data_IF_784574644254
#
_entry.id   IF_784574644254
#
_cell.length_a   1.000
_cell.length_b   1.000
_cell.length_c   1.000
_cell.angle_alpha   90.00
_cell.angle_beta   90.00
_cell.angle_gamma   90.00
#
_symmetry.space_group_name_H-M   'P 1'
#
loop_
_entity.id
_entity.type
_entity.pdbx_description
1 polymer ?
#
# COMPACT_ATOMS: atom_id res chain seq x y z
N UNK A 1 55.64 31.60 26.18
CA UNK A 1 55.44 30.16 25.67
C UNK A 1 54.06 30.32 26.34
N UNK A 2 52.93 30.27 25.56
CA UNK A 2 52.53 29.49 24.26
C UNK A 2 52.43 28.02 24.64
N UNK A 3 51.81 27.54 25.43
CA UNK A 3 50.84 26.17 23.94
C UNK A 3 51.17 24.93 24.09
N UNK A 4 50.09 24.02 24.52
CA UNK A 4 48.90 23.52 24.34
C UNK A 4 48.11 22.64 25.23
N UNK A 5 47.32 22.40 25.39
CA UNK A 5 46.32 21.39 26.35
C UNK A 5 45.99 20.13 24.99
N UNK A 6 46.46 19.46 25.09
CA UNK A 6 45.42 18.10 23.80
C UNK A 6 44.32 17.85 24.77
N UNK A 7 43.19 17.95 24.51
CA UNK A 7 41.79 17.91 24.17
C UNK A 7 41.38 16.61 23.55
N UNK A 8 41.10 15.26 24.25
CA UNK A 8 40.50 13.50 23.43
C UNK A 8 40.26 14.06 23.03
N UNK A 9 40.06 13.54 21.08
CA UNK A 9 38.79 13.50 20.38
C UNK A 9 38.30 11.90 20.55
N UNK A 10 37.20 11.70 21.69
CA UNK A 10 36.57 10.70 21.19
C UNK A 10 35.62 10.77 20.40
N UNK A 11 35.76 9.65 19.30
CA UNK A 11 35.29 9.88 18.20
C UNK A 11 33.89 9.19 18.84
N UNK A 12 33.15 9.35 19.09
CA UNK A 12 31.70 8.08 19.06
C UNK A 12 31.05 7.82 17.76
N UNK A 13 31.74 6.95 16.88
CA UNK A 13 31.08 5.91 16.47
C UNK A 13 29.69 5.87 16.47
N UNK A 14 28.64 6.78 15.51
CA UNK A 14 27.21 6.30 15.97
C UNK A 14 26.72 4.66 15.24
N UNK A 15 26.60 3.76 16.22
CA UNK A 15 26.47 2.22 15.74
C UNK A 15 24.75 2.49 15.75
N UNK A 16 24.68 2.38 14.17
CA UNK A 16 23.44 2.08 13.59
C UNK A 16 23.15 0.97 13.64
N UNK A 17 22.74 0.24 15.20
CA UNK A 17 21.97 -1.23 15.47
C UNK A 17 20.88 -0.79 14.65
N UNK A 18 20.43 -2.17 14.53
CA UNK A 18 18.76 -2.43 14.19
C UNK A 18 18.42 -2.95 15.66
N UNK A 19 18.15 -2.35 16.42
CA UNK A 19 17.59 -2.71 17.91
C UNK A 19 16.05 -3.11 17.69
N UNK A 20 16.27 -4.80 17.36
CA UNK A 20 15.53 -6.20 17.95
C UNK A 20 15.68 -6.59 19.04
N UNK A 21 14.25 -6.34 19.55
CA UNK A 21 14.30 -6.70 21.27
C UNK A 21 13.57 -7.86 21.13
N UNK A 22 14.16 -8.79 21.39
CA UNK A 22 13.43 -10.12 21.64
C UNK A 22 12.69 -10.34 23.08
N UNK A 23 11.78 -10.72 23.78
CA UNK A 23 11.64 -11.95 24.55
C UNK A 23 11.24 -13.12 24.66
N UNK A 24 11.30 -13.90 25.29
CA UNK A 24 10.55 -14.86 25.07
C UNK A 24 9.03 -15.91 24.89
N UNK A 25 8.50 -14.58 24.88
CA UNK A 25 6.76 -14.48 24.01
C UNK A 25 6.21 -13.10 23.20
N UNK A 26 7.60 -12.14 23.24
CA UNK A 26 7.61 -11.11 21.74
C UNK A 26 8.78 -10.93 21.35
N UNK A 27 8.49 -10.55 19.79
CA UNK A 27 9.71 -10.19 18.94
C UNK A 27 9.10 -8.48 18.96
N UNK A 28 10.39 -7.76 18.93
CA UNK A 28 10.13 -6.55 19.07
C UNK A 28 10.81 -5.21 17.83
N UNK A 29 10.66 -5.22 16.71
CA UNK A 29 11.49 -4.44 16.18
C UNK A 29 11.11 -2.95 15.44
N UNK A 30 11.56 -1.74 15.47
CA UNK A 30 11.54 -0.68 14.79
C UNK A 30 11.00 -0.90 12.96
N UNK A 31 10.10 -0.44 12.43
CA UNK A 31 10.15 -0.47 11.12
C UNK A 31 9.40 1.19 10.83
N UNK A 32 10.25 1.40 9.44
CA UNK A 32 9.83 2.46 8.56
C UNK A 32 8.29 2.43 8.22
N UNK A 33 7.56 3.31 8.28
CA UNK A 33 6.16 3.52 7.97
C UNK A 33 7.11 4.48 6.18
N UNK A 34 5.29 4.01 5.56
CA UNK A 34 5.45 5.03 3.67
C UNK A 34 5.58 6.76 4.39
N UNK A 35 5.24 7.19 5.42
CA UNK A 35 5.31 8.38 5.79
C UNK A 35 6.79 8.30 5.88
N UNK A 36 8.09 7.72 6.32
CA UNK A 36 9.13 8.31 6.76
C UNK A 36 9.41 8.05 7.91
N UNK A 37 8.27 7.76 8.64
CA UNK A 37 8.34 7.75 10.32
C UNK A 37 8.78 6.73 10.36
N UNK A 38 9.20 6.47 11.79
CA UNK A 38 9.78 5.13 12.82
C UNK A 38 8.56 4.88 13.69
N UNK A 39 8.39 3.63 13.65
CA UNK A 39 7.42 3.11 14.30
C UNK A 39 7.54 1.60 15.18
N UNK A 40 7.40 1.14 15.77
CA UNK A 40 7.19 0.22 16.76
C UNK A 40 6.37 -1.47 16.09
N UNK A 41 6.68 -2.12 15.74
CA UNK A 41 6.18 -3.19 15.31
C UNK A 41 6.41 -4.65 16.62
N UNK A 42 5.56 -5.09 17.03
CA UNK A 42 5.25 -6.25 17.98
C UNK A 42 4.87 -7.25 17.54
N UNK A 43 5.76 -8.19 17.47
CA UNK A 43 4.86 -9.59 16.99
C UNK A 43 4.73 -10.31 18.53
N UNK A 44 3.56 -11.14 19.18
CA UNK A 44 3.58 -11.98 20.25
C UNK A 44 3.11 -13.43 19.40
N UNK A 45 4.30 -14.06 19.67
CA UNK A 45 4.22 -15.49 19.27
C UNK A 45 4.28 -16.11 20.89
N UNK A 46 2.79 -17.32 20.31
CA UNK A 46 2.74 -18.24 21.43
C UNK A 46 0.95 -18.82 20.95
N UNK A 47 0.72 -20.43 21.44
CA UNK A 47 -0.08 -21.00 21.28
C UNK A 47 -1.10 -20.22 22.47
N UNK A 48 -0.86 -19.90 23.58
CA UNK A 48 -2.08 -18.99 24.19
C UNK A 48 -2.22 -17.87 24.73
N UNK A 49 -0.81 -17.23 23.73
CA UNK A 49 -0.68 -15.24 24.18
C UNK A 49 -2.03 -15.13 22.97
N UNK A 50 -2.32 -13.50 23.51
CA UNK A 50 -3.59 -13.15 22.60
C UNK A 50 -3.00 -11.52 22.61
N UNK A 51 -3.73 -10.43 22.27
CA UNK A 51 -3.84 -8.94 21.39
C UNK A 51 -3.45 -8.65 23.13
N UNK A 52 -3.94 -8.81 23.82
CA UNK A 52 -3.27 -8.16 25.39
C UNK A 52 -1.73 -8.13 25.62
N UNK A 53 -1.00 -9.19 24.96
CA UNK A 53 -0.34 -9.80 25.44
C UNK A 53 1.15 -8.40 24.68
N UNK A 54 0.11 -8.30 23.30
CA UNK A 54 0.71 -7.27 22.61
C UNK A 54 0.91 -6.00 22.64
N UNK A 55 -0.61 -5.26 23.12
CA UNK A 55 -0.86 -3.86 24.15
C UNK A 55 -0.03 -3.98 25.45
N UNK A 56 0.11 -4.73 26.39
CA UNK A 56 0.78 -4.79 27.33
C UNK A 56 2.70 -4.67 27.08
N UNK A 57 3.44 -5.54 26.37
CA UNK A 57 4.35 -4.97 25.62
C UNK A 57 4.25 -3.42 25.01
N UNK A 58 3.66 -2.94 24.14
CA UNK A 58 3.39 -1.63 23.75
C UNK A 58 2.86 -0.35 24.77
N UNK A 59 2.26 -0.77 25.87
CA UNK A 59 2.35 -0.36 27.34
C UNK A 59 3.94 -0.09 27.84
N UNK A 60 4.53 -1.03 27.74
CA UNK A 60 6.02 -1.29 28.50
C UNK A 60 6.66 -0.06 28.02
N UNK A 61 6.94 -0.38 26.43
CA UNK A 61 7.66 0.55 25.55
C UNK A 61 6.96 1.84 25.55
N UNK A 62 5.90 2.64 25.73
CA UNK A 62 5.28 3.94 25.85
C UNK A 62 5.86 3.78 27.15
N UNK A 63 5.54 3.88 28.20
CA UNK A 63 5.82 3.84 29.74
C UNK A 63 3.81 4.85 29.66
N UNK A 64 4.05 6.25 30.39
CA UNK A 64 3.00 6.92 30.10
C UNK A 64 2.59 7.53 29.14
N UNK A 65 3.47 7.11 28.09
CA UNK A 65 2.44 7.43 26.72
C UNK A 65 1.71 6.92 26.13
N UNK A 66 0.16 7.81 25.21
CA UNK A 66 -0.26 7.17 24.40
C UNK A 66 -0.15 6.04 23.87
N UNK A 67 -0.35 5.52 23.56
CA UNK A 67 -0.43 4.32 22.33
C UNK A 67 -1.40 4.55 21.39
N UNK A 68 -0.66 4.79 20.02
CA UNK A 68 -1.37 4.82 18.76
C UNK A 68 -1.08 3.53 17.61
N UNK A 69 -1.80 3.17 18.01
CA UNK A 69 -2.09 1.62 16.49
C UNK A 69 -1.69 2.38 14.93
N UNK A 70 -1.02 2.28 14.65
CA UNK A 70 -0.93 2.23 12.67
C UNK A 70 -0.96 1.16 12.14
N UNK A 71 -0.76 -0.18 12.48
CA UNK A 71 -1.50 -1.13 12.06
C UNK A 71 -1.78 -2.51 12.64
N UNK A 72 -2.28 -3.50 12.42
CA UNK A 72 -2.82 -4.77 13.19
C UNK A 72 -2.79 -5.49 11.87
N UNK A 73 -2.47 -6.74 12.24
CA UNK A 73 -2.27 -8.49 11.97
C UNK A 73 -3.67 -9.12 12.28
N UNK A 74 -4.34 -9.53 12.17
CA UNK A 74 -5.60 -10.37 12.71
C UNK A 74 -5.30 -11.66 12.47
N UNK A 75 -5.39 -12.60 13.15
CA UNK A 75 -5.85 -14.44 12.62
C UNK A 75 -6.64 -14.40 12.03
N UNK A 76 -6.89 -15.23 10.97
CA UNK A 76 -8.38 -15.70 10.50
C UNK A 76 -8.62 -17.04 11.15
N UNK A 77 -9.99 -17.39 11.70
CA UNK A 77 -10.73 -18.19 11.64
C UNK A 77 -10.97 -19.40 10.82
N UNK A 78 -11.08 -20.47 10.89
CA UNK A 78 -11.58 -21.53 10.31
C UNK A 78 -12.68 -20.45 9.27
N UNK A 79 -13.24 -20.44 9.66
CA UNK A 79 -14.67 -19.64 9.25
C UNK A 79 -14.31 -18.40 8.66
N UNK A 80 -13.06 -17.68 8.39
CA UNK A 80 -12.86 -16.76 7.73
C UNK A 80 -13.16 -15.12 8.17
N UNK A 81 -13.44 -15.68 9.37
CA UNK A 81 -13.96 -14.16 10.67
C UNK A 81 -12.45 -13.83 10.88
N UNK A 82 -12.38 -12.41 10.80
CA UNK A 82 -11.63 -11.80 12.21
C UNK A 82 -12.09 -12.23 13.33
N UNK A 83 -10.65 -12.75 14.17
CA UNK A 83 -10.96 -13.06 15.45
C UNK A 83 -10.74 -12.27 16.77
N UNK A 84 -10.51 -11.40 15.78
CA UNK A 84 -10.58 -9.98 16.58
C UNK A 84 -9.29 -10.22 17.98
N UNK A 85 -7.88 -10.74 17.38
CA UNK A 85 -6.80 -11.16 18.38
C UNK A 85 -5.87 -11.11 17.73
N UNK A 86 -4.97 -9.67 17.35
CA UNK A 86 -4.10 -9.77 16.17
C UNK A 86 -2.71 -9.62 17.18
N UNK A 87 -2.29 -10.61 16.28
CA UNK A 87 -1.02 -11.15 16.67
C UNK A 87 0.41 -10.45 16.36
N UNK A 88 0.28 -9.60 15.72
CA UNK A 88 1.17 -8.67 15.47
C UNK A 88 0.42 -7.21 15.46
N UNK A 89 0.79 -6.03 15.95
CA UNK A 89 0.89 -4.98 15.91
C UNK A 89 1.68 -3.56 15.94
N UNK A 90 1.63 -2.76 15.10
CA UNK A 90 2.51 -1.53 14.63
C UNK A 90 1.86 -0.28 15.54
N UNK A 91 2.84 0.52 16.41
CA UNK A 91 1.71 1.29 16.78
C UNK A 91 3.44 2.21 16.85
N UNK A 92 2.87 3.79 17.59
CA UNK A 92 3.56 4.47 18.17
C UNK A 92 2.94 5.36 19.86
N UNK A 93 4.52 5.66 20.43
CA UNK A 93 4.17 6.46 21.69
C UNK A 93 3.97 7.72 21.73
N UNK A 94 2.91 8.43 22.37
CA UNK A 94 2.64 9.47 22.24
C UNK A 94 1.18 9.85 21.33
N UNK A 95 1.08 10.89 21.56
CA UNK A 95 -0.07 11.55 20.95
C UNK A 95 -0.19 11.71 19.57
N UNK A 96 -0.98 11.38 19.13
CA UNK A 96 -1.13 11.55 17.20
C UNK A 96 0.17 13.20 17.43
N UNK A 97 0.93 13.59 16.73
CA UNK A 97 1.40 14.49 15.97
C UNK A 97 0.20 15.18 16.17
N UNK A 98 -0.08 16.15 16.93
CA UNK A 98 -1.41 17.61 16.81
C UNK A 98 -1.57 17.57 15.37
N UNK A 99 -2.45 17.37 15.05
CA UNK A 99 -2.87 16.90 13.59
C UNK A 99 -2.47 18.38 12.94
N UNK A 100 -1.05 18.42 12.38
CA UNK A 100 0.18 19.36 11.94
C UNK A 100 -1.05 20.66 11.77
N UNK A 101 -1.22 21.54 12.54
CA UNK A 101 -2.65 22.41 12.70
C UNK A 101 -2.59 22.60 11.25
N UNK A 102 -3.35 22.12 10.59
CA UNK A 102 -3.93 22.47 9.07
C UNK A 102 -3.06 24.06 9.27
N UNK A 103 -2.16 24.31 8.33
CA UNK A 103 -1.27 25.79 8.85
C UNK A 103 -2.50 26.76 8.80
N UNK A 104 -1.97 27.11 10.01
CA UNK A 104 -3.14 28.26 10.34
C UNK A 104 -2.97 29.24 8.93
N UNK A 105 -4.36 29.55 8.06
CA UNK A 105 -3.68 29.94 7.01
C UNK A 105 -2.70 31.20 6.83
N UNK A 106 -1.85 30.20 6.29
CA UNK A 106 -0.31 31.74 6.78
C UNK A 106 -1.37 32.73 5.82
N UNK A 107 -0.88 34.22 6.29
CA UNK A 107 -1.69 34.99 5.64
C UNK A 107 -1.06 35.00 4.51
N UNK A 108 -2.23 34.87 3.39
CA UNK A 108 -2.10 34.37 2.04
C UNK A 108 -1.13 34.64 1.71
N UNK A 109 -0.16 33.69 1.88
CA UNK A 109 1.25 33.99 1.18
C UNK A 109 1.00 33.44 0.08
N UNK A 110 0.42 34.01 -0.85
CA UNK A 110 -0.01 33.71 -2.40
C UNK A 110 0.65 32.61 -3.06
N UNK A 111 0.19 32.06 -3.44
CA UNK A 111 0.71 30.47 -3.40
C UNK A 111 2.07 30.55 -4.12
N UNK A 112 3.40 30.14 -3.55
CA UNK A 112 4.83 30.01 -3.52
C UNK A 112 4.66 28.64 -4.54
N UNK A 113 5.17 29.35 -5.69
CA UNK A 113 4.48 28.33 -6.87
C UNK A 113 5.59 27.31 -6.56
N UNK A 114 4.65 26.12 -6.04
CA UNK A 114 5.39 24.58 -5.97
C UNK A 114 5.75 24.64 -7.48
N UNK A 115 6.94 24.75 -7.77
CA UNK A 115 7.60 24.32 -9.39
C UNK A 115 6.97 23.39 -9.94
N UNK A 116 6.29 23.38 -10.41
CA UNK A 116 5.54 22.28 -10.85
C UNK A 116 6.66 21.08 -11.07
N UNK A 117 6.13 20.20 -10.10
CA UNK A 117 7.15 18.88 -10.19
C UNK A 117 6.57 18.33 -11.44
N UNK A 118 7.76 18.82 -13.01
CA UNK A 118 7.76 18.71 -14.05
C UNK A 118 6.92 17.38 -14.57
N UNK A 119 5.92 17.48 -15.24
CA UNK A 119 4.43 16.89 -15.08
C UNK A 119 5.20 15.66 -15.11
N UNK A 120 5.29 14.70 -14.37
CA UNK A 120 5.85 13.22 -14.77
C UNK A 120 5.05 12.69 -16.05
N UNK A 121 5.73 11.69 -16.88
CA UNK A 121 5.02 11.29 -17.66
C UNK A 121 3.68 10.68 -17.53
N UNK A 122 2.57 10.40 -18.40
CA UNK A 122 1.50 10.11 -17.84
C UNK A 122 2.10 8.27 -17.54
N UNK A 123 1.14 7.52 -16.75
CA UNK A 123 1.53 6.31 -16.84
C UNK A 123 0.70 5.48 -18.41
N UNK A 124 1.03 4.96 -19.56
CA UNK A 124 -0.04 4.74 -20.48
C UNK A 124 -0.64 3.32 -20.34
N UNK A 125 -0.32 2.36 -19.34
CA UNK A 125 -0.12 1.04 -19.11
C UNK A 125 0.01 0.52 -17.59
N UNK A 126 -0.64 -0.40 -16.92
CA UNK A 126 -0.46 -0.88 -15.61
C UNK A 126 -1.31 -2.26 -15.93
N UNK A 127 -0.67 -2.91 -15.04
CA UNK A 127 -1.09 -4.39 -14.74
C UNK A 127 -0.99 -4.66 -13.65
N UNK A 128 -2.29 -5.13 -13.08
CA UNK A 128 -2.31 -5.70 -11.75
C UNK A 128 -2.26 -7.31 -11.59
N UNK A 129 -1.05 -7.99 -11.83
CA UNK A 129 -0.67 -9.45 -11.90
C UNK A 129 -0.90 -10.17 -10.94
N UNK A 130 -1.35 -11.06 -10.42
CA UNK A 130 -1.12 -12.10 -9.25
C UNK A 130 -2.34 -11.96 -8.53
N UNK A 131 -1.97 -12.71 -7.45
CA UNK A 131 -2.27 -12.92 -6.05
C UNK A 131 -2.31 -12.05 -4.83
N UNK A 132 -1.33 -11.22 -5.20
CA UNK A 132 -0.96 -10.28 -4.53
C UNK A 132 -2.04 -8.61 -4.83
N UNK A 133 -2.86 -8.59 -5.54
CA UNK A 133 -3.89 -7.57 -6.11
C UNK A 133 -5.09 -8.39 -5.91
N UNK A 134 -5.41 -9.74 -5.90
CA UNK A 134 -6.56 -10.03 -5.77
C UNK A 134 -6.62 -11.46 -5.22
N UNK A 135 -7.00 -11.78 -3.95
CA UNK A 135 -7.82 -12.63 -3.33
C UNK A 135 -8.26 -13.79 -4.23
N UNK A 136 -7.95 -15.46 -3.92
CA UNK A 136 -8.35 -16.25 -4.70
C UNK A 136 -10.11 -16.23 -4.91
N UNK A 137 -10.78 -16.63 -5.89
CA UNK A 137 -11.99 -16.12 -6.31
C UNK A 137 -12.87 -14.98 -5.56
N UNK A 138 -11.82 -13.96 -5.40
CA UNK A 138 -12.33 -12.28 -5.16
C UNK A 138 -12.14 -11.62 -5.92
N UNK A 139 -12.75 -10.52 -5.98
CA UNK A 139 -12.65 -9.42 -6.95
C UNK A 139 -12.35 -7.97 -6.11
N UNK A 140 -12.01 -8.21 -4.55
CA UNK A 140 -11.75 -6.75 -3.74
C UNK A 140 -9.81 -6.61 -4.44
N UNK A 141 -10.01 -5.55 -4.37
CA UNK A 141 -8.37 -5.05 -4.44
C UNK A 141 -7.52 -4.97 -3.07
N UNK A 142 -6.33 -5.48 -3.61
CA UNK A 142 -5.83 -5.82 -1.80
C UNK A 142 -5.29 -4.59 -1.72
N UNK A 143 -4.50 -4.29 -0.25
CA UNK A 143 -3.77 -2.96 -0.35
C UNK A 143 -2.33 -2.66 -1.18
N UNK A 144 -2.08 -3.63 -1.97
CA UNK A 144 -0.34 -3.72 -2.88
C UNK A 144 -1.78 -3.51 -4.05
N UNK A 145 -2.79 -3.77 -4.40
CA UNK A 145 -3.47 -2.88 -5.51
C UNK A 145 -3.87 -1.80 -5.77
N UNK A 146 -3.87 -1.68 -4.60
CA UNK A 146 -5.01 0.20 -4.37
C UNK A 146 -3.36 0.95 -4.18
N UNK A 147 -2.44 0.62 -3.91
CA UNK A 147 -0.98 1.92 -4.05
C UNK A 147 -0.63 1.63 -5.26
N UNK A 148 -0.54 0.69 -6.31
CA UNK A 148 -0.35 1.33 -7.90
C UNK A 148 -1.47 1.60 -8.51
N UNK A 149 -2.94 1.22 -7.90
CA UNK A 149 -3.71 2.72 -8.51
C UNK A 149 -3.45 3.80 -8.43
N UNK A 150 -3.14 4.38 -7.08
CA UNK A 150 -3.22 5.73 -6.16
C UNK A 150 -1.85 5.94 -7.17
N UNK A 151 -0.67 5.35 -7.65
CA UNK A 151 0.50 5.90 -8.54
C UNK A 151 -0.12 6.24 -9.96
N UNK A 152 -1.13 4.98 -10.56
CA UNK A 152 -1.54 5.18 -11.70
C UNK A 152 -2.58 6.65 -11.54
N UNK A 153 -2.98 7.31 -11.04
CA UNK A 153 -4.03 8.48 -10.65
C UNK A 153 -2.97 9.50 -10.87
N UNK A 154 -2.31 9.41 -9.50
CA UNK A 154 -0.78 10.95 -8.92
C UNK A 154 -0.41 10.80 -10.61
N UNK A 155 -0.10 9.93 -11.15
CA UNK A 155 0.78 10.09 -12.75
C UNK A 155 0.40 10.56 -13.84
N UNK A 156 -1.22 9.98 -13.59
CA UNK A 156 -2.43 10.80 -15.15
C UNK A 156 -3.32 12.00 -14.56
N UNK A 157 -2.64 13.17 -13.19
CA UNK A 157 -3.23 13.97 -12.99
C UNK A 157 -3.02 15.31 -14.15
N UNK A 158 -3.67 15.85 -14.06
CA UNK A 158 -3.76 16.57 -14.72
C UNK A 158 -3.85 16.97 -16.33
N UNK A 159 -4.12 15.66 -16.78
CA UNK A 159 -3.85 15.22 -18.20
C UNK A 159 -5.57 14.86 -18.24
N UNK A 160 -5.47 14.86 -19.39
CA UNK A 160 -7.11 14.69 -20.08
C UNK A 160 -7.49 12.78 -20.46
N UNK A 161 -7.93 12.34 -20.14
CA UNK A 161 -8.11 10.33 -20.74
C UNK A 161 -9.24 10.49 -21.50
N UNK A 162 -9.19 10.82 -22.93
CA UNK A 162 -10.32 10.63 -23.88
C UNK A 162 -10.87 8.96 -23.19
N UNK A 163 -10.45 7.89 -23.19
CA UNK A 163 -10.75 6.72 -23.28
C UNK A 163 -9.54 5.50 -22.31
N UNK A 164 -10.25 5.27 -21.36
CA UNK A 164 -9.40 4.17 -20.08
C UNK A 164 -10.03 2.72 -20.87
N UNK A 165 -9.27 1.65 -21.02
CA UNK A 165 -9.55 0.38 -20.97
C UNK A 165 -9.03 -0.45 -19.91
N UNK A 166 -10.08 -1.05 -19.80
CA UNK A 166 -9.95 -1.93 -18.32
C UNK A 166 -10.08 -3.55 -18.73
N UNK A 167 -9.49 -4.24 -18.76
CA UNK A 167 -9.32 -5.78 -19.22
C UNK A 167 -8.88 -6.26 -17.86
N UNK A 168 -10.35 -7.34 -17.39
CA UNK A 168 -9.94 -8.15 -16.38
C UNK A 168 -9.61 -9.98 -16.97
N UNK A 169 -8.57 -10.72 -16.57
CA UNK A 169 -8.66 -12.12 -16.83
C UNK A 169 -8.35 -13.13 -15.87
N UNK A 170 -8.74 -14.20 -16.22
CA UNK A 170 -8.26 -15.41 -14.95
C UNK A 170 -7.33 -16.40 -15.57
N UNK A 171 -6.82 -17.08 -14.80
CA UNK A 171 -6.60 -18.36 -15.49
C UNK A 171 -7.60 -19.62 -15.84
N UNK A 172 -6.99 -20.68 -15.88
CA UNK A 172 -8.37 -21.73 -16.77
C UNK A 172 -8.96 -22.61 -15.76
N UNK A 173 -8.74 -22.13 -14.15
CA UNK A 173 -9.33 -23.05 -13.23
C UNK A 173 -10.85 -22.61 -13.23
N UNK A 174 -11.70 -23.87 -12.98
CA UNK A 174 -12.94 -23.53 -12.83
C UNK A 174 -13.88 -23.34 -14.15
N UNK A 175 -15.17 -23.13 -13.90
CA UNK A 175 -15.77 -22.62 -15.01
C UNK A 175 -16.01 -21.40 -16.39
N UNK A 176 -16.02 -21.84 -17.14
CA UNK A 176 -15.82 -20.53 -18.24
C UNK A 176 -16.78 -19.19 -17.47
N UNK A 177 -18.03 -19.60 -17.50
CA UNK A 177 -18.99 -18.20 -17.09
C UNK A 177 -18.50 -18.28 -15.96
N UNK A 178 -18.02 -18.36 -14.60
CA UNK A 178 -17.45 -18.57 -13.74
C UNK A 178 -16.31 -17.29 -13.31
N UNK A 179 -15.42 -17.76 -14.72
CA UNK A 179 -13.94 -17.11 -14.92
C UNK A 179 -14.73 -15.42 -15.26
N UNK A 180 -15.89 -15.90 -16.74
CA UNK A 180 -16.34 -14.35 -16.98
C UNK A 180 -16.41 -13.07 -16.23
N UNK A 181 -17.45 -13.50 -15.13
CA UNK A 181 -18.00 -13.27 -14.18
C UNK A 181 -17.01 -12.23 -13.11
N UNK A 182 -16.33 -13.18 -12.58
CA UNK A 182 -14.89 -13.11 -11.91
C UNK A 182 -14.00 -12.04 -12.67
N UNK A 183 -13.69 -12.08 -13.92
CA UNK A 183 -12.80 -11.24 -14.47
C UNK A 183 -13.31 -9.96 -14.70
N UNK A 184 -14.94 -9.76 -14.78
CA UNK A 184 -15.70 -8.51 -15.08
C UNK A 184 -15.64 -7.89 -14.12
N UNK A 185 -15.90 -8.43 -12.74
CA UNK A 185 -16.29 -8.09 -11.75
C UNK A 185 -14.56 -7.38 -11.05
N UNK A 186 -13.44 -8.02 -10.74
CA UNK A 186 -12.18 -7.25 -11.09
C UNK A 186 -12.08 -5.94 -12.19
N UNK A 187 -12.26 -5.88 -13.06
CA UNK A 187 -11.82 -5.18 -13.97
C UNK A 187 -13.18 -3.28 -12.95
N UNK A 188 -14.27 -3.93 -13.01
CA UNK A 188 -15.06 -2.99 -12.78
C UNK A 188 -14.45 -2.47 -11.05
N UNK A 189 -14.26 -3.37 -10.33
CA UNK A 189 -13.30 -2.68 -9.03
C UNK A 189 -12.31 -1.65 -9.18
N UNK A 190 -11.28 -2.18 -10.07
CA UNK A 190 -10.36 -1.44 -10.41
C UNK A 190 -10.75 -0.19 -11.14
N UNK A 191 -12.34 -0.13 -12.00
CA UNK A 191 -12.83 1.03 -12.36
C UNK A 191 -12.75 2.07 -11.49
N UNK A 192 -13.86 1.36 -10.37
CA UNK A 192 -14.47 2.37 -9.35
C UNK A 192 -13.28 2.66 -8.65
N UNK A 193 -12.50 2.46 -8.23
CA UNK A 193 -11.30 2.90 -7.26
C UNK A 193 -10.64 3.80 -8.24
N UNK A 194 -10.42 3.84 -9.34
CA UNK A 194 -9.45 5.02 -10.04
C UNK A 194 -10.74 5.99 -10.32
N UNK A 195 -11.76 5.95 -10.02
CA UNK A 195 -13.15 6.74 -10.32
C UNK A 195 -13.11 7.46 -8.92
N UNK A 196 -13.22 6.89 -7.94
CA UNK A 196 -13.20 7.74 -6.36
C UNK A 196 -11.90 7.97 -5.95
N UNK A 197 -10.78 8.04 -6.77
CA UNK A 197 -9.86 8.64 -6.56
C UNK A 197 -9.39 9.67 -7.09
N UNK A 198 -10.18 9.93 -8.38
CA UNK A 198 -10.28 11.52 -8.60
C UNK A 198 -9.72 11.09 -10.27
N UNK A 199 -9.27 9.83 -10.46
CA UNK A 199 -9.02 9.72 -12.23
C UNK A 199 -10.56 9.91 -12.90
N UNK A 200 -9.94 10.59 -14.35
CA UNK A 200 -11.51 10.75 -14.84
C UNK A 200 -11.16 10.78 -16.45
N UNK A 201 -11.93 9.90 -17.20
CA UNK A 201 -12.11 9.84 -18.72
C UNK A 201 -13.34 9.91 -19.03
N UNK A 202 -13.18 10.23 -20.45
CA UNK A 202 -14.05 10.40 -21.43
C UNK A 202 -15.03 8.82 -21.70
N UNK A 203 -14.68 7.95 -21.80
CA UNK A 203 -15.28 6.90 -21.90
C UNK A 203 -14.49 5.55 -20.89
N UNK A 204 -15.14 4.77 -20.41
CA UNK A 204 -14.30 3.71 -19.81
C UNK A 204 -14.54 2.47 -20.18
N UNK A 205 -14.07 1.61 -20.77
CA UNK A 205 -14.33 0.33 -21.57
C UNK A 205 -13.90 -0.64 -20.54
N UNK A 206 -14.76 -1.49 -19.80
CA UNK A 206 -14.58 -2.56 -19.23
C UNK A 206 -15.06 -3.62 -19.32
N UNK A 207 -14.00 -4.94 -19.67
CA UNK A 207 -14.32 -5.94 -20.13
C UNK A 207 -13.63 -7.21 -19.21
N UNK A 208 -14.55 -8.00 -19.35
CA UNK A 208 -13.48 -9.25 -18.48
C UNK A 208 -13.74 -10.36 -19.89
N UNK A 209 -12.92 -11.44 -19.61
CA UNK A 209 -12.36 -12.24 -21.09
C UNK A 209 -12.06 -13.37 -19.89
N UNK A 210 -12.49 -13.56 -19.15
CA UNK A 210 -12.25 -14.56 -18.22
C UNK A 210 -10.47 -15.26 -18.57
N UNK A 211 -10.87 -16.51 -18.63
CA UNK A 211 -9.49 -17.65 -19.12
C UNK A 211 -8.81 -17.19 -20.37
N UNK A 212 -9.24 -16.40 -21.39
CA UNK A 212 -9.24 -16.29 -23.01
C UNK A 212 -7.50 -15.53 -22.69
N UNK A 213 -6.86 -15.39 -23.68
CA UNK A 213 -5.68 -14.53 -23.89
C UNK A 213 -4.71 -14.55 -22.46
N UNK A 214 -4.43 -16.09 -22.59
CA UNK A 214 -3.22 -16.43 -21.39
C UNK A 214 -1.82 -15.83 -21.63
N UNK A 215 -1.41 -15.38 -21.09
CA UNK A 215 0.23 -14.81 -21.24
C UNK A 215 1.10 -15.73 -20.74
N UNK A 216 0.62 -16.96 -19.76
CA UNK A 216 1.41 -17.67 -19.60
C UNK A 216 0.90 -19.09 -19.24
N UNK A 217 1.77 -20.50 -19.09
CA UNK A 217 1.25 -21.63 -19.02
C UNK A 217 0.49 -21.90 -18.18
N UNK A 218 -0.91 -21.87 -17.96
CA UNK A 218 -1.87 -22.30 -16.95
C UNK A 218 -1.84 -24.09 -16.73
N UNK A 219 -0.82 -24.91 -16.93
CA UNK A 219 -0.49 -26.32 -16.05
C UNK A 219 0.21 -25.39 -15.29
N UNK A 220 0.77 -24.62 -14.74
CA UNK A 220 1.94 -24.47 -13.83
C UNK A 220 1.26 -23.23 -12.91
N UNK A 221 1.43 -23.84 -11.76
CA UNK A 221 1.00 -22.68 -10.56
C UNK A 221 1.38 -21.23 -10.46
N UNK A 222 2.31 -21.17 -11.07
CA UNK A 222 3.42 -19.81 -11.65
C UNK A 222 2.57 -19.55 -12.33
N UNK A 223 2.69 -20.09 -13.55
CA UNK A 223 1.73 -19.87 -14.87
C UNK A 223 0.07 -19.06 -14.47
N UNK A 224 -0.69 -19.99 -13.58
CA UNK A 224 -2.04 -19.99 -13.43
C UNK A 224 -1.86 -18.22 -12.38
N UNK A 225 -0.90 -17.94 -12.17
CA UNK A 225 -0.69 -16.57 -11.03
C UNK A 225 -0.57 -15.79 -12.03
N UNK A 226 0.39 -16.02 -13.08
CA UNK A 226 0.29 -14.44 -14.31
C UNK A 226 -0.58 -14.25 -14.73
N UNK A 227 -1.59 -15.71 -15.46
CA UNK A 227 -2.76 -15.79 -15.90
C UNK A 227 -4.00 -14.62 -14.89
N UNK A 228 -3.97 -14.68 -14.09
CA UNK A 228 -4.89 -14.09 -13.26
C UNK A 228 -4.42 -12.39 -12.47
N UNK A 229 -4.85 -11.52 -14.09
CA UNK A 229 -4.37 -10.12 -13.77
C UNK A 229 -5.44 -9.52 -14.18
N UNK A 230 -5.38 -8.03 -13.87
CA UNK A 230 -6.61 -6.72 -14.64
C UNK A 230 -5.54 -5.86 -15.11
N UNK A 231 -5.68 -5.84 -16.42
CA UNK A 231 -4.77 -4.40 -17.77
C UNK A 231 -5.60 -3.63 -17.93
N UNK A 232 -4.69 -2.11 -17.25
CA UNK A 232 -5.12 -1.36 -17.53
C UNK A 232 -4.30 -0.41 -18.29
N UNK A 233 -5.05 0.06 -19.21
CA UNK A 233 -4.47 0.96 -20.84
C UNK A 233 -4.94 2.32 -21.09
N UNK A 234 -4.15 3.49 -21.72
CA UNK A 234 -4.75 4.93 -21.56
C UNK A 234 -4.82 4.57 -22.89
N UNK A 235 -4.17 3.68 -23.82
CA UNK A 235 -4.09 3.66 -25.57
C UNK A 235 -4.83 3.98 -26.59
N UNK A 236 -4.24 4.86 -27.43
CA UNK A 236 -5.16 4.88 -28.68
C UNK A 236 -5.28 6.85 -28.62
N UNK A 237 -4.87 7.35 -27.43
CA UNK A 237 -5.75 8.80 -26.76
C UNK A 237 -4.13 9.46 -27.03
N UNK A 238 -4.58 10.97 -27.26
CA UNK A 238 -3.72 11.91 -26.94
C UNK A 238 -3.96 11.99 -25.37
N UNK A 239 -2.86 12.04 -24.73
CA UNK A 239 -2.67 12.35 -23.76
C UNK A 239 -2.42 14.07 -23.55
N UNK A 240 -3.23 14.73 -23.75
CA UNK A 240 -2.83 16.44 -23.35
C UNK A 240 -2.91 16.73 -22.09
N UNK A 241 -1.95 17.42 -21.95
CA UNK A 241 -2.31 18.50 -20.70
C UNK A 241 -3.01 19.60 -20.84
N UNK A 242 -4.32 19.56 -19.84
CA UNK A 242 -5.40 20.62 -19.58
C UNK A 242 -4.48 22.00 -19.91
N UNK A 243 -4.98 22.31 -20.99
CA UNK A 243 -4.50 23.65 -21.20
C UNK A 243 -3.94 23.81 -22.91
N UNK A 244 -3.94 22.97 -23.53
CA UNK A 244 -3.31 22.73 -25.13
C UNK A 244 -4.59 22.43 -25.87
#
# INVERSE_FOLDING_TARGET
>A
MYIRVLLAALVTAAVTGCTSYSTPTTNTDVVTLNTGDQAWRVQCQGLFESSKTCMNRAQEICKDQKIRLVGLVDHMSSDRKPVNDPREITFKCGDAPAPAAAPAPAPAVAPVPVPARAAAKPIRALTLQGDANFATNSAELSPIAQRKLDEFVEANKGYRIERLSIAGYTDSTGSMALNERLSEARARSAQNYLMSHGLRADNYEVHGFGPASPVASNATAAGRAQNRRVEINTDGVEIRAMGQ
#
